data_IF_148387319617
#
_entry.id   IF_148387319617
#
_cell.length_a   1.000
_cell.length_b   1.000
_cell.length_c   1.000
_cell.angle_alpha   90.00
_cell.angle_beta   90.00
_cell.angle_gamma   90.00
#
_symmetry.space_group_name_H-M   'P 1'
#
loop_
_entity.id
_entity.type
_entity.pdbx_description
1 polymer ?
#
# COMPACT_ATOMS: atom_id res chain seq x y z
N UNK A 1 -11.31 -11.68 0.22
CA UNK A 1 -11.25 -10.38 0.00
C UNK A 1 -9.70 -10.49 -1.36
N UNK A 2 -9.65 -10.09 -2.26
CA UNK A 2 -8.50 -9.67 -2.77
C UNK A 2 -8.06 -8.17 -2.94
N UNK A 3 -6.60 -8.18 -2.58
CA UNK A 3 -5.84 -6.76 -1.94
C UNK A 3 -5.81 -6.14 -3.55
N UNK A 4 -5.14 -6.42 -4.18
CA UNK A 4 -5.07 -6.19 -6.17
C UNK A 4 -4.74 -7.31 -7.25
N UNK A 5 -5.41 -7.34 -8.05
CA UNK A 5 -4.61 -7.56 -9.95
C UNK A 5 -4.39 -6.85 -10.37
N UNK A 6 -2.97 -7.62 -11.04
CA UNK A 6 -2.33 -6.66 -12.22
C UNK A 6 -3.56 -6.13 -13.65
N UNK A 7 -3.68 -4.99 -13.57
CA UNK A 7 -4.35 -4.35 -14.91
C UNK A 7 -3.71 -5.35 -15.84
N UNK A 8 -2.44 -5.31 -16.23
CA UNK A 8 -2.21 -6.12 -17.84
C UNK A 8 -2.67 -7.77 -17.71
N UNK A 9 -2.67 -8.11 -16.49
CA UNK A 9 -3.19 -9.82 -16.47
C UNK A 9 -4.56 -9.48 -16.54
N UNK A 10 -5.12 -8.87 -16.39
CA UNK A 10 -6.58 -8.79 -16.11
C UNK A 10 -6.82 -8.73 -17.66
N UNK A 11 -5.86 -7.39 -18.99
CA UNK A 11 -6.24 -7.71 -19.97
C UNK A 11 -5.61 -8.48 -21.27
N UNK A 12 -5.45 -8.66 -20.41
CA UNK A 12 -4.23 -10.60 -21.09
C UNK A 12 -5.37 -11.71 -21.59
N UNK A 13 -5.58 -11.51 -20.21
CA UNK A 13 -6.88 -12.87 -20.19
C UNK A 13 -8.01 -12.36 -19.95
N UNK A 14 -8.12 -10.87 -20.95
CA UNK A 14 -9.91 -10.82 -20.85
C UNK A 14 -10.60 -11.15 -19.47
N UNK A 15 -10.18 -11.42 -18.53
CA UNK A 15 -11.40 -11.67 -17.41
C UNK A 15 -12.66 -10.96 -17.20
N UNK A 16 -12.98 -9.91 -17.50
CA UNK A 16 -14.33 -9.23 -17.85
C UNK A 16 -14.76 -9.99 -18.39
N UNK A 17 -14.25 -10.19 -19.90
CA UNK A 17 -15.19 -10.85 -21.08
C UNK A 17 -15.98 -12.30 -20.56
N UNK A 18 -14.92 -13.18 -19.43
CA UNK A 18 -15.30 -14.40 -18.97
C UNK A 18 -16.43 -14.10 -17.72
N UNK A 19 -16.81 -12.98 -17.50
CA UNK A 19 -17.80 -12.86 -16.64
C UNK A 19 -17.07 -12.17 -15.04
N UNK A 20 -15.91 -11.51 -14.89
CA UNK A 20 -15.30 -11.48 -13.60
C UNK A 20 -15.80 -10.06 -13.53
N UNK A 21 -16.47 -9.51 -12.49
CA UNK A 21 -17.25 -8.73 -11.77
C UNK A 21 -16.46 -8.41 -10.68
N UNK A 22 -16.09 -7.40 -10.26
CA UNK A 22 -15.48 -6.85 -9.23
C UNK A 22 -16.01 -5.95 -8.44
N UNK A 23 -16.54 -5.75 -7.30
CA UNK A 23 -16.75 -5.01 -6.39
C UNK A 23 -16.16 -4.33 -5.61
N UNK A 24 -15.82 -2.98 -5.50
CA UNK A 24 -15.25 -2.09 -4.63
C UNK A 24 -15.88 -1.49 -3.58
N UNK A 25 -16.34 -1.80 -2.59
CA UNK A 25 -17.06 -1.29 -1.28
C UNK A 25 -16.59 -0.13 -0.85
N UNK A 26 -17.64 0.84 -0.65
CA UNK A 26 -16.89 2.44 0.11
C UNK A 26 -16.21 2.04 1.36
N UNK A 27 -16.73 1.29 2.68
CA UNK A 27 -15.88 1.31 3.60
C UNK A 27 -15.30 -0.10 3.34
N UNK A 28 -13.97 0.25 3.46
CA UNK A 28 -12.99 -0.89 2.81
C UNK A 28 -12.28 -1.86 4.26
N UNK A 29 -12.44 -0.91 5.29
CA UNK A 29 -11.81 -1.47 6.51
C UNK A 29 -12.90 -0.76 7.79
N UNK A 30 -12.70 -1.79 8.58
CA UNK A 30 -13.41 -0.66 10.24
C UNK A 30 -12.34 -1.24 10.85
N UNK A 31 -11.92 -0.67 11.82
CA UNK A 31 -10.89 -1.31 12.86
C UNK A 31 -12.04 -0.50 14.58
N UNK A 32 -12.02 -1.78 15.12
CA UNK A 32 -13.08 -1.39 16.17
C UNK A 32 -12.16 -1.56 17.31
N UNK A 33 -12.62 -0.02 17.92
CA UNK A 33 -11.36 0.03 19.49
C UNK A 33 -12.76 -0.35 20.25
N UNK A 34 -12.39 -0.22 21.66
CA UNK A 34 -13.06 -0.10 22.57
C UNK A 34 -14.19 1.15 22.77
N UNK A 35 -15.22 0.93 23.61
CA UNK A 35 -16.11 2.06 23.90
C UNK A 35 -16.74 2.55 22.95
N UNK A 36 -16.73 1.92 22.02
CA UNK A 36 -17.67 2.20 20.75
C UNK A 36 -16.89 3.50 20.06
N UNK A 37 -15.31 3.91 19.80
CA UNK A 37 -14.37 4.42 19.45
C UNK A 37 -14.07 3.32 18.39
N UNK A 38 -13.93 3.47 16.81
CA UNK A 38 -14.54 2.82 15.81
C UNK A 38 -13.73 3.99 14.68
N UNK A 39 -12.58 3.24 13.55
CA UNK A 39 -12.16 3.90 12.69
C UNK A 39 -13.00 3.18 11.27
N UNK A 40 -13.28 4.19 10.51
CA UNK A 40 -14.06 3.61 9.61
C UNK A 40 -13.23 4.18 8.25
N UNK A 41 -12.63 3.15 7.40
CA UNK A 41 -11.19 3.80 6.11
C UNK A 41 -12.29 3.38 5.46
N UNK A 42 -12.26 4.72 4.46
CA UNK A 42 -13.14 4.41 3.33
C UNK A 42 -12.87 5.08 2.23
N UNK A 43 -13.13 4.33 1.34
CA UNK A 43 -12.34 4.29 0.20
C UNK A 43 -11.97 6.14 -0.66
N UNK A 44 -12.67 6.83 -0.28
CA UNK A 44 -12.27 8.14 -0.31
C UNK A 44 -11.43 8.32 0.67
N UNK A 45 -10.06 8.74 1.06
CA UNK A 45 -9.68 9.14 2.26
C UNK A 45 -10.24 10.67 3.15
N UNK A 46 -11.30 11.24 2.25
CA UNK A 46 -11.30 12.51 3.03
C UNK A 46 -12.59 12.02 4.10
N UNK A 47 -13.32 11.01 3.42
CA UNK A 47 -14.31 10.65 4.51
C UNK A 47 -13.19 9.80 5.72
N UNK A 48 -12.18 9.32 5.88
CA UNK A 48 -11.75 8.92 6.94
C UNK A 48 -11.33 9.73 7.63
N UNK A 49 -10.99 10.73 7.48
CA UNK A 49 -10.21 11.63 8.14
C UNK A 49 -11.97 12.08 8.97
N UNK A 50 -13.03 12.03 8.94
CA UNK A 50 -14.34 12.33 9.39
C UNK A 50 -14.34 11.49 10.89
N UNK A 51 -13.60 9.79 10.57
CA UNK A 51 -13.70 9.08 11.69
C UNK A 51 -12.09 8.91 12.60
N UNK A 52 -11.01 9.73 11.72
CA UNK A 52 -10.32 9.31 12.61
C UNK A 52 -10.19 10.83 13.67
N UNK A 53 -11.14 11.90 13.22
CA UNK A 53 -11.34 13.40 13.79
C UNK A 53 -12.01 12.79 15.26
N UNK A 54 -13.14 11.75 15.26
CA UNK A 54 -14.12 11.66 16.38
C UNK A 54 -12.40 10.79 17.51
N UNK A 55 -11.24 10.52 17.18
CA UNK A 55 -10.91 9.57 18.09
C UNK A 55 -9.38 10.44 18.54
N UNK A 56 -8.80 11.01 17.50
CA UNK A 56 -7.60 11.98 17.48
C UNK A 56 -7.50 12.96 16.17
N UNK A 57 -8.05 14.29 16.91
CA UNK A 57 -7.63 15.33 15.35
C UNK A 57 -6.11 15.39 14.84
N UNK A 58 -5.59 15.12 15.91
CA UNK A 58 -3.98 15.90 15.26
C UNK A 58 -3.66 14.66 14.36
N UNK A 59 -4.13 13.55 14.42
CA UNK A 59 -3.65 12.50 13.53
C UNK A 59 -4.83 12.17 12.19
N UNK A 60 -5.86 13.07 12.14
CA UNK A 60 -6.91 13.36 11.17
C UNK A 60 -6.23 14.63 10.44
N UNK A 61 -5.30 14.88 10.71
CA UNK A 61 -4.60 16.44 9.56
C UNK A 61 -3.34 15.41 9.26
N UNK A 62 -2.64 14.70 9.77
CA UNK A 62 -1.99 14.24 8.74
C UNK A 62 -1.72 12.97 8.23
N UNK A 63 -3.36 12.63 7.57
CA UNK A 63 -4.18 11.65 7.35
C UNK A 63 -3.67 11.42 5.70
N UNK A 64 -4.15 12.88 5.38
CA UNK A 64 -4.21 12.57 3.84
C UNK A 64 -2.52 12.66 3.65
N UNK A 65 -1.47 13.23 3.92
CA UNK A 65 -0.55 13.62 3.84
C UNK A 65 0.10 11.81 3.53
N UNK A 66 0.02 11.30 5.03
CA UNK A 66 0.13 9.62 5.08
C UNK A 66 -0.38 8.93 3.73
N UNK A 67 -1.67 9.20 3.15
CA UNK A 67 -2.02 8.74 2.14
C UNK A 67 -1.45 8.40 0.99
N UNK A 68 -1.01 10.25 0.73
CA UNK A 68 -0.33 10.37 -0.59
C UNK A 68 1.14 9.98 -0.53
N UNK A 69 2.21 9.75 0.41
CA UNK A 69 3.13 9.72 0.86
C UNK A 69 3.25 8.14 0.51
N UNK A 70 2.33 7.01 1.19
CA UNK A 70 2.03 5.80 0.69
C UNK A 70 2.21 5.31 -0.47
N UNK A 71 1.25 6.38 -1.26
CA UNK A 71 0.48 6.04 -2.84
C UNK A 71 1.68 6.09 -3.57
N UNK A 72 2.70 7.38 -3.22
CA UNK A 72 4.02 7.91 -4.03
C UNK A 72 4.74 6.27 -3.85
N UNK A 73 4.80 5.62 -2.76
CA UNK A 73 6.01 4.70 -2.65
C UNK A 73 5.36 3.51 -3.69
N UNK A 74 4.23 3.31 -2.96
CA UNK A 74 3.58 2.34 -3.66
C UNK A 74 3.40 2.28 -5.36
N UNK A 75 3.39 3.58 -6.01
CA UNK A 75 3.39 3.64 -7.24
C UNK A 75 4.88 3.38 -7.72
N UNK A 76 5.99 3.29 -7.02
CA UNK A 76 7.42 3.39 -7.51
C UNK A 76 7.21 1.90 -7.52
N UNK A 77 6.62 1.64 -6.51
CA UNK A 77 6.95 -0.29 -6.02
C UNK A 77 6.74 -0.69 -7.87
N UNK A 78 5.35 -0.54 -8.03
CA UNK A 78 4.25 -1.01 -9.02
C UNK A 78 5.64 -0.60 -10.15
N UNK A 79 5.88 0.06 -10.60
CA UNK A 79 6.92 0.03 -11.49
C UNK A 79 7.92 -1.01 -11.60
N UNK A 80 8.68 -0.90 -10.84
CA UNK A 80 9.80 -1.74 -10.48
C UNK A 80 9.65 -3.22 -10.69
N UNK A 81 8.33 -3.70 -10.34
CA UNK A 81 7.54 -5.24 -10.42
C UNK A 81 7.04 -4.98 -11.81
N UNK A 82 7.28 -4.03 -12.69
CA UNK A 82 7.54 -4.04 -14.60
C UNK A 82 8.54 -4.60 -14.97
N UNK A 83 9.75 -4.34 -14.32
CA UNK A 83 11.14 -4.69 -14.93
C UNK A 83 11.78 -6.11 -14.32
N UNK A 84 12.18 -6.62 -15.23
CA UNK A 84 12.84 -7.97 -15.07
C UNK A 84 13.96 -7.69 -14.56
N UNK A 85 14.12 -8.54 -12.55
CA UNK A 85 14.90 -8.30 -11.85
C UNK A 85 16.30 -8.79 -12.93
N UNK A 86 17.67 -7.98 -12.55
CA UNK A 86 18.97 -8.48 -13.09
C UNK A 86 19.41 -9.23 -13.29
N UNK A 87 20.55 -9.78 -13.24
CA UNK A 87 21.25 -10.99 -13.36
C UNK A 87 21.92 -10.68 -12.25
N UNK A 88 22.24 -11.13 -11.46
CA UNK A 88 23.18 -11.11 -9.61
C UNK A 88 23.89 -12.13 -9.59
N UNK A 89 25.16 -12.90 -9.55
CA UNK A 89 26.48 -11.51 -9.38
C UNK A 89 26.90 -11.25 -11.03
N UNK A 90 26.17 -11.71 -12.50
CA UNK A 90 26.72 -11.21 -13.86
C UNK A 90 25.98 -10.38 -14.51
N UNK A 91 26.33 -8.90 -13.82
CA UNK A 91 25.52 -7.65 -14.18
C UNK A 91 26.73 -7.35 -15.08
N UNK A 92 25.74 -7.21 -16.79
CA UNK A 92 26.42 -7.24 -18.03
C UNK A 92 25.77 -5.18 -17.79
N UNK A 93 26.49 -4.78 -18.99
CA UNK A 93 26.38 -3.20 -19.30
C UNK A 93 24.65 -3.02 -20.05
N UNK A 94 24.59 -4.35 -20.27
CA UNK A 94 23.28 -4.59 -21.58
C UNK A 94 21.90 -4.51 -20.07
N UNK A 95 22.28 -4.84 -19.01
CA UNK A 95 21.50 -5.15 -17.42
C UNK A 95 21.44 -3.41 -17.22
N UNK A 96 22.02 -3.24 -17.11
CA UNK A 96 22.11 -1.45 -16.19
C UNK A 96 21.57 -1.06 -17.90
N UNK A 97 21.31 -1.19 -18.83
CA UNK A 97 20.79 -0.39 -19.92
C UNK A 97 19.11 -0.74 -19.66
N UNK A 98 18.71 -1.93 -19.28
CA UNK A 98 17.51 -2.53 -19.46
C UNK A 98 16.70 -1.64 -17.42
N UNK A 99 17.73 -1.02 -16.90
CA UNK A 99 17.42 -0.63 -15.97
C UNK A 99 16.62 1.34 -16.47
N UNK A 100 17.05 1.59 -17.53
CA UNK A 100 16.90 2.95 -17.70
C UNK A 100 15.47 3.04 -17.74
N UNK A 101 14.03 2.35 -18.35
CA UNK A 101 12.53 2.38 -17.99
C UNK A 101 12.45 2.53 -16.19
N UNK A 102 13.12 2.12 -15.75
CA UNK A 102 13.32 2.24 -13.95
C UNK A 102 13.80 3.86 -13.59
N UNK A 103 14.66 3.83 -14.21
CA UNK A 103 15.91 5.39 -13.77
C UNK A 103 14.87 6.63 -14.06
N UNK A 104 13.61 6.52 -15.50
CA UNK A 104 12.91 7.52 -15.64
C UNK A 104 12.00 7.99 -14.48
N UNK A 105 11.41 7.17 -13.91
CA UNK A 105 10.09 7.54 -13.08
C UNK A 105 10.91 7.58 -11.73
N UNK A 106 12.19 7.29 -11.66
CA UNK A 106 12.41 7.50 -10.34
C UNK A 106 13.18 8.70 -10.21
N UNK A 107 13.80 9.85 -10.92
CA UNK A 107 14.11 10.67 -11.78
C UNK A 107 12.92 11.49 -11.80
N UNK A 108 12.00 11.46 -12.57
CA UNK A 108 11.02 12.50 -12.14
C UNK A 108 10.09 12.15 -10.73
N UNK A 109 10.31 11.35 -10.02
CA UNK A 109 10.04 11.36 -8.49
C UNK A 109 10.67 12.45 -7.33
N UNK A 110 12.00 12.63 -8.37
CA UNK A 110 13.42 13.32 -7.29
C UNK A 110 14.35 12.09 -6.52
N UNK A 111 15.18 12.25 -6.52
CA UNK A 111 16.09 11.37 -5.57
C UNK A 111 15.40 11.43 -3.87
N UNK A 112 14.43 12.11 -3.65
CA UNK A 112 13.90 11.45 -2.25
C UNK A 112 12.58 10.68 -2.26
N UNK A 113 12.36 10.22 -3.34
CA UNK A 113 10.80 9.18 -3.37
C UNK A 113 11.87 8.00 -3.51
N UNK A 114 13.04 7.67 -4.34
CA UNK A 114 13.87 6.70 -4.11
C UNK A 114 14.67 6.28 -2.65
N UNK A 115 14.91 7.71 -2.29
CA UNK A 115 15.61 7.22 -0.67
C UNK A 115 14.40 7.11 0.40
N UNK A 116 13.04 7.59 0.01
CA UNK A 116 11.98 7.09 1.10
C UNK A 116 11.57 6.01 0.81
N UNK A 117 11.91 5.89 -0.74
CA UNK A 117 11.49 3.84 -0.44
C UNK A 117 12.55 2.44 0.01
N UNK A 118 13.74 3.16 0.04
CA UNK A 118 14.70 2.25 0.43
C UNK A 118 15.02 2.29 2.44
N UNK A 119 14.35 3.66 2.70
CA UNK A 119 14.57 3.72 3.98
C UNK A 119 13.45 3.05 4.78
N UNK A 120 11.86 3.08 3.75
CA UNK A 120 10.60 2.34 4.07
C UNK A 120 10.33 0.95 4.23
N UNK A 121 11.08 0.83 3.26
CA UNK A 121 11.27 -0.67 2.58
C UNK A 121 12.28 -2.03 4.06
N UNK A 122 12.96 -1.19 4.44
CA UNK A 122 13.65 -1.96 5.69
C UNK A 122 12.95 -1.72 7.01
N UNK A 123 11.98 -0.92 6.84
CA UNK A 123 11.59 -0.45 8.30
C UNK A 123 10.49 -1.37 9.02
N UNK A 124 10.04 -1.40 10.51
CA UNK A 124 9.54 -2.23 11.22
C UNK A 124 8.29 -0.96 11.07
N UNK A 125 6.90 -1.85 10.90
CA UNK A 125 5.58 -0.86 11.27
C UNK A 125 5.91 0.07 12.27
N UNK A 126 5.88 -0.37 13.23
CA UNK A 126 5.74 0.23 14.57
C UNK A 126 6.53 2.06 14.53
N UNK A 127 7.88 1.45 13.76
CA UNK A 127 8.96 2.92 13.29
C UNK A 127 8.09 3.95 12.72
N UNK A 128 7.71 3.42 11.18
CA UNK A 128 6.57 4.01 10.50
C UNK A 128 5.46 4.15 11.17
N UNK A 129 4.83 4.07 12.09
CA UNK A 129 3.14 4.38 12.14
C UNK A 129 4.02 5.76 13.55
N UNK A 130 4.97 5.50 14.07
CA UNK A 130 5.58 6.18 15.19
C UNK A 130 5.99 7.64 15.06
N UNK A 131 6.10 7.55 13.64
CA UNK A 131 6.47 8.88 12.75
C UNK A 131 5.48 9.38 12.17
N UNK A 132 4.31 9.21 12.33
CA UNK A 132 3.14 9.88 11.50
C UNK A 132 1.98 9.80 12.70
N UNK A 133 1.93 9.26 13.59
CA UNK A 133 0.64 8.83 14.17
C UNK A 133 0.75 8.61 15.37
N UNK A 134 0.02 9.41 16.82
CA UNK A 134 -0.09 8.99 17.98
C UNK A 134 -1.10 7.79 18.62
N UNK A 135 -2.24 7.96 18.01
CA UNK A 135 -3.33 7.42 18.33
C UNK A 135 -3.14 5.92 18.03
N UNK A 136 -3.53 4.72 19.29
CA UNK A 136 -3.10 3.59 19.25
C UNK A 136 -3.74 2.94 18.54
N UNK A 137 -4.90 3.24 18.17
CA UNK A 137 -6.19 2.21 17.12
C UNK A 137 -5.82 2.26 16.10
N UNK A 138 -5.49 3.49 15.83
CA UNK A 138 -5.10 3.68 14.11
C UNK A 138 -3.94 3.16 14.24
N UNK A 139 -2.93 3.32 14.95
CA UNK A 139 -1.25 2.88 14.24
C UNK A 139 -1.65 1.20 14.27
N UNK A 140 -2.21 0.67 15.35
CA UNK A 140 -2.26 -1.09 15.42
C UNK A 140 -3.06 -0.61 14.05
N UNK A 141 -4.23 -0.39 13.82
CA UNK A 141 -5.21 -0.59 12.66
C UNK A 141 -4.09 -0.73 11.36
N UNK A 142 -3.13 0.37 11.20
CA UNK A 142 -2.60 0.22 9.85
C UNK A 142 -1.47 -0.95 9.90
N UNK A 143 -0.97 -1.09 10.97
CA UNK A 143 0.18 -2.13 11.49
C UNK A 143 -0.27 -3.58 10.59
N UNK A 144 -1.62 -3.53 10.84
CA UNK A 144 -2.23 -4.95 10.86
C UNK A 144 -2.30 -5.04 9.52
N UNK A 145 -2.01 -4.15 8.17
CA UNK A 145 -1.61 -4.56 7.32
C UNK A 145 -0.13 -4.70 6.62
N UNK A 146 1.12 -3.94 7.09
CA UNK A 146 2.15 -4.33 7.48
C UNK A 146 2.60 -5.73 7.73
N UNK A 147 2.00 -6.65 8.73
CA UNK A 147 2.23 -8.18 8.86
C UNK A 147 1.38 -9.26 8.00
N UNK A 148 -0.02 -8.50 7.03
CA UNK A 148 -0.64 -9.42 6.87
C UNK A 148 0.23 -10.33 5.67
N UNK A 149 -0.10 -11.37 5.62
CA UNK A 149 -0.01 -12.95 5.40
C UNK A 149 1.90 -12.83 5.62
N UNK A 150 2.38 -12.51 6.90
CA UNK A 150 3.59 -13.11 7.23
C UNK A 150 3.32 -13.69 8.50
N UNK A 151 4.58 -14.51 8.94
CA UNK A 151 4.78 -14.96 10.09
C UNK A 151 6.00 -14.30 10.95
N UNK A 152 4.91 -13.06 10.65
CA UNK A 152 6.56 -11.82 11.72
C UNK A 152 5.29 -11.03 12.31
N UNK A 153 5.74 -10.05 13.11
CA UNK A 153 4.64 -9.14 13.72
C UNK A 153 5.34 -7.99 13.68
N UNK A 154 4.81 -6.26 14.00
CA UNK A 154 5.08 -5.42 13.31
C UNK A 154 6.14 -4.87 14.04
N UNK A 155 6.94 -5.23 15.02
CA UNK A 155 8.50 -5.19 15.51
C UNK A 155 9.61 -5.76 14.44
N UNK A 156 9.09 -6.36 13.15
CA UNK A 156 10.13 -7.31 12.29
C UNK A 156 10.12 -6.26 11.26
N UNK A 157 11.67 -6.73 10.88
CA UNK A 157 12.06 -5.30 9.90
C UNK A 157 11.71 -5.77 8.74
N UNK A 158 11.27 -5.15 7.51
CA UNK A 158 10.93 -5.50 6.01
C UNK A 158 9.50 -5.55 6.07
N UNK A 159 8.63 -5.10 7.84
CA UNK A 159 6.98 -5.26 7.02
C UNK A 159 6.59 -4.01 6.74
N UNK A 160 7.59 -2.42 7.03
CA UNK A 160 7.13 -1.43 6.03
C UNK A 160 7.27 -1.55 4.33
N UNK A 161 8.09 -2.45 3.95
CA UNK A 161 7.98 -3.23 2.37
C UNK A 161 6.52 -3.81 2.18
N UNK A 162 5.88 -4.44 3.32
CA UNK A 162 4.99 -6.03 3.16
C UNK A 162 3.60 -4.33 3.04
N UNK A 163 3.68 -3.40 3.87
CA UNK A 163 2.63 -2.67 3.92
C UNK A 163 2.70 -1.91 2.56
N UNK A 164 3.91 -1.59 1.42
CA UNK A 164 3.78 -0.96 0.35
C UNK A 164 3.27 -2.28 -0.84
N UNK A 165 3.87 -3.13 -0.49
CA UNK A 165 3.22 -4.42 -1.26
C UNK A 165 1.79 -4.63 -1.42
N UNK A 166 0.81 -5.05 -0.35
CA UNK A 166 -0.45 -4.85 0.20
C UNK A 166 -1.17 -3.39 -0.54
N UNK A 167 -0.59 -2.44 -0.92
CA UNK A 167 -1.07 -1.04 -1.46
C UNK A 167 -1.12 -1.30 -2.69
N UNK A 168 -0.53 -1.95 -3.39
CA UNK A 168 -0.07 -1.97 -4.91
C UNK A 168 -1.37 -1.83 -5.65
N UNK A 169 -1.38 -0.86 -6.68
CA UNK A 169 -2.98 -0.41 -7.81
C UNK A 169 -4.08 -0.36 -7.00
N UNK A 170 -3.61 0.34 -5.47
CA UNK A 170 -4.63 0.68 -4.58
C UNK A 170 -5.12 2.02 -5.15
N UNK A 171 -6.67 2.10 -5.29
CA UNK A 171 -7.11 3.63 -5.18
C UNK A 171 -7.75 4.20 -4.06
N UNK A 172 -7.44 4.15 -3.10
CA UNK A 172 -7.85 4.36 -1.65
C UNK A 172 -6.78 4.43 -0.79
N UNK A 173 -5.62 4.32 -1.24
CA UNK A 173 -4.62 4.59 -0.71
C UNK A 173 -4.09 3.17 0.53
N UNK A 174 -4.86 3.30 1.35
CA UNK A 174 -3.96 2.23 2.28
C UNK A 174 -4.54 1.12 2.66
N UNK A 175 -5.64 0.61 2.01
CA UNK A 175 -6.70 -0.44 2.10
C UNK A 175 -7.18 -0.83 0.80
N UNK A 176 -6.97 -1.90 0.32
CA UNK A 176 -7.11 -2.21 -1.48
C UNK A 176 -8.43 -3.16 -0.82
N UNK A 177 -10.01 -3.38 -0.73
CA UNK A 177 -10.01 -4.47 -0.49
C UNK A 177 -11.21 -4.71 -1.64
N UNK A 178 -11.47 -5.68 -2.38
CA UNK A 178 -11.58 -6.01 -3.37
C UNK A 178 -12.75 -7.17 -3.53
N UNK A 179 -13.73 -7.80 -3.85
CA UNK A 179 -14.59 -8.71 -4.06
C UNK A 179 -15.00 -9.16 -5.38
N UNK A 180 -15.14 -10.19 -5.50
CA UNK A 180 -15.85 -10.85 -6.42
C UNK A 180 -16.86 -10.81 -6.45
N UNK A 181 -17.97 -10.77 -7.30
CA UNK A 181 -19.63 -10.85 -7.48
C UNK A 181 -19.46 -12.66 -7.63
N UNK A 182 -20.02 -13.22 -7.01
CA UNK A 182 -20.36 -14.75 -6.80
C UNK A 182 -19.82 -15.65 -6.00
N UNK A 183 -18.43 -14.67 -5.35
CA UNK A 183 -17.53 -15.19 -4.74
C UNK A 183 -16.02 -15.83 -5.03
N UNK A 184 -15.45 -16.05 -3.95
CA UNK A 184 -14.18 -17.30 -5.09
C UNK A 184 -13.89 -18.49 -4.35
N UNK A 185 -13.95 -19.55 -5.72
CA UNK A 185 -13.75 -21.10 -5.27
C UNK A 185 -12.66 -21.31 -4.51
#
# INVERSE_FOLDING_TARGET
>A
SLKWIDPRVMKALKLQDHGLKIIKPDIVRIALGMEGKHIFFNRNPLKTVDSISNISEKDSLKWIDFVDYLKKLSNLLEKLYTIPPPKIPDLKMADVFSLRPMLAPLLKQGPRGVVDLLRVAPMMMNELMDEWFENELLRSAISASGVHHLSLGPYSAGTGFNLLHQNLYSDCGIYNSLFIKGGTI
#
